data_IF_152690843784
#
_entry.id   IF_152690843784
#
_cell.length_a   1.000
_cell.length_b   1.000
_cell.length_c   1.000
_cell.angle_alpha   90.00
_cell.angle_beta   90.00
_cell.angle_gamma   90.00
#
_symmetry.space_group_name_H-M   'P 1'
#
loop_
_entity.id
_entity.type
_entity.pdbx_description
1 polymer ?
#
# COMPACT_ATOMS: atom_id res chain seq x y z
N UNK A 1 9.76 22.01 5.94
CA UNK A 1 10.04 22.11 7.16
C UNK A 1 8.50 22.50 7.83
N UNK A 2 8.28 24.12 7.89
CA UNK A 2 6.94 24.20 8.41
C UNK A 2 5.93 23.61 8.29
N UNK A 3 5.37 22.92 7.08
CA UNK A 3 4.03 22.97 7.16
C UNK A 3 3.89 21.00 6.98
N UNK A 4 5.32 20.67 6.93
CA UNK A 4 5.62 19.17 8.10
C UNK A 4 5.21 19.22 9.86
N UNK A 5 5.78 20.19 10.40
CA UNK A 5 5.28 20.36 11.28
C UNK A 5 3.73 21.14 12.19
N UNK A 6 3.13 21.98 11.08
CA UNK A 6 2.03 22.30 11.52
C UNK A 6 0.78 20.84 11.37
N UNK A 7 1.10 20.16 10.04
CA UNK A 7 0.39 18.85 10.45
C UNK A 7 0.31 17.66 11.15
N UNK A 8 1.71 18.16 12.08
CA UNK A 8 2.08 17.23 12.98
C UNK A 8 1.45 17.95 14.56
N UNK A 9 1.46 18.96 14.64
CA UNK A 9 1.13 19.63 15.54
C UNK A 9 -0.58 19.45 15.63
N UNK A 10 -1.00 19.49 14.38
CA UNK A 10 -2.92 18.85 14.26
C UNK A 10 -2.81 17.93 14.66
N UNK A 11 -2.46 17.38 14.09
CA UNK A 11 -2.39 15.62 14.27
C UNK A 11 -2.23 15.60 15.77
N UNK A 12 -1.45 15.76 16.15
CA UNK A 12 -0.94 15.60 17.73
C UNK A 12 -2.43 16.05 19.02
N UNK A 13 -3.30 17.65 18.29
CA UNK A 13 -4.04 18.23 18.88
C UNK A 13 -5.53 17.17 18.87
N UNK A 14 -5.66 16.95 17.49
CA UNK A 14 -7.02 16.33 16.99
C UNK A 14 -6.70 15.25 16.70
N UNK A 15 -5.75 14.45 16.51
CA UNK A 15 -5.91 12.76 16.15
C UNK A 15 -5.03 12.49 17.30
N UNK A 16 -4.70 12.58 18.38
CA UNK A 16 -3.62 11.88 19.55
C UNK A 16 -3.64 10.70 19.74
N UNK A 17 -4.90 9.95 19.64
CA UNK A 17 -5.15 8.80 19.63
C UNK A 17 -4.22 7.53 18.58
N UNK A 18 -3.84 8.60 17.44
CA UNK A 18 -3.28 7.78 16.37
C UNK A 18 -1.77 7.18 16.92
N UNK A 19 -1.06 5.99 16.22
CA UNK A 19 -0.03 5.51 16.52
C UNK A 19 0.68 6.34 16.23
N UNK A 20 1.92 6.48 17.29
CA UNK A 20 3.26 7.08 16.63
C UNK A 20 4.14 6.50 16.35
N UNK A 21 5.59 6.93 15.48
CA UNK A 21 6.79 6.57 14.67
C UNK A 21 6.50 6.20 13.14
N UNK A 22 7.01 4.86 12.88
CA UNK A 22 7.05 4.63 11.57
C UNK A 22 5.53 4.39 10.85
N UNK A 23 5.26 5.18 9.78
CA UNK A 23 3.52 5.01 9.51
C UNK A 23 2.16 5.31 10.50
N UNK A 24 2.97 6.24 11.17
CA UNK A 24 2.54 7.21 12.82
C UNK A 24 1.85 8.70 11.85
N UNK A 25 1.34 9.04 13.41
CA UNK A 25 0.91 10.79 13.23
C UNK A 25 1.72 11.76 13.08
N UNK A 26 3.12 10.88 13.16
CA UNK A 26 4.50 12.02 13.83
C UNK A 26 5.19 11.13 12.58
N UNK A 27 5.37 10.79 11.57
CA UNK A 27 5.70 10.05 10.55
C UNK A 27 6.63 11.39 9.35
N UNK A 28 7.21 11.86 9.38
CA UNK A 28 7.67 13.16 8.63
C UNK A 28 7.90 12.72 7.47
N UNK A 29 8.60 11.59 6.77
CA UNK A 29 8.64 11.05 5.31
C UNK A 29 7.20 10.67 5.21
N UNK A 30 5.51 10.49 5.78
CA UNK A 30 4.72 10.43 5.14
C UNK A 30 3.88 11.40 5.81
N UNK A 31 4.06 12.08 6.27
CA UNK A 31 3.49 13.83 6.03
C UNK A 31 3.91 14.45 5.32
N UNK A 32 4.83 14.51 4.64
CA UNK A 32 5.82 15.25 3.93
C UNK A 32 4.78 14.85 2.22
N UNK A 33 4.86 13.19 2.12
CA UNK A 33 4.19 12.39 1.23
C UNK A 33 2.55 12.49 0.92
N UNK A 34 1.85 12.99 2.23
CA UNK A 34 0.73 13.49 2.01
C UNK A 34 0.58 14.64 1.47
N UNK A 35 1.22 15.32 2.09
CA UNK A 35 1.82 16.79 1.73
C UNK A 35 1.59 17.31 -0.06
N UNK A 36 2.30 16.32 -0.28
CA UNK A 36 2.85 16.52 -2.28
C UNK A 36 1.92 16.02 -2.66
N UNK A 37 1.03 15.19 -2.54
CA UNK A 37 -0.27 14.46 -2.95
C UNK A 37 -1.25 15.49 -2.93
N UNK A 38 -1.68 16.22 -1.80
CA UNK A 38 -2.84 17.27 -1.37
C UNK A 38 -2.45 18.67 -1.79
N UNK A 39 -0.84 18.49 -2.56
CA UNK A 39 -0.75 19.73 -3.30
C UNK A 39 -0.07 20.67 -2.17
N UNK A 40 0.36 20.36 -0.96
CA UNK A 40 0.67 21.25 0.20
C UNK A 40 -0.63 21.88 1.10
N UNK A 41 -1.96 21.62 1.05
CA UNK A 41 -2.60 21.71 1.56
C UNK A 41 -3.04 20.80 2.99
N UNK A 42 -2.26 21.73 4.19
CA UNK A 42 -2.30 21.07 5.86
C UNK A 42 -3.71 20.29 5.96
N UNK A 43 -5.45 20.78 6.32
CA UNK A 43 -6.36 20.34 6.12
C UNK A 43 -6.38 18.90 5.37
N UNK A 44 -6.38 18.78 3.84
CA UNK A 44 -6.70 17.57 2.76
C UNK A 44 -5.44 16.74 3.52
N UNK A 45 -4.49 16.94 3.69
CA UNK A 45 -3.30 16.07 4.42
C UNK A 45 -3.62 16.00 5.54
N UNK A 46 -4.22 16.40 6.26
CA UNK A 46 -4.29 15.71 7.97
C UNK A 46 -5.55 14.96 7.39
N UNK A 47 -6.43 15.37 6.75
CA UNK A 47 -7.76 14.31 6.84
C UNK A 47 -7.50 13.22 6.02
N UNK A 48 -6.64 12.79 4.78
CA UNK A 48 -6.21 12.14 3.92
C UNK A 48 -5.41 10.57 4.87
N UNK A 49 -4.52 11.46 5.67
CA UNK A 49 -3.11 10.97 6.37
C UNK A 49 -4.03 10.01 7.46
N UNK A 50 -5.26 10.75 8.23
CA UNK A 50 -5.79 10.24 9.16
C UNK A 50 -6.10 9.02 8.86
N UNK A 51 -7.16 9.11 7.52
CA UNK A 51 -7.94 7.88 7.19
C UNK A 51 -6.96 6.89 6.89
N UNK A 52 -5.92 7.32 6.03
CA UNK A 52 -4.99 5.85 5.94
C UNK A 52 -4.16 5.32 7.15
N UNK A 53 -3.79 6.03 8.22
CA UNK A 53 -3.66 4.90 9.40
C UNK A 53 -4.90 4.42 9.94
N UNK A 54 -5.40 4.67 10.08
CA UNK A 54 -7.13 4.28 10.59
C UNK A 54 -7.31 2.90 10.04
N UNK A 55 -7.14 2.91 8.31
CA UNK A 55 -7.42 1.65 7.56
C UNK A 55 -5.83 0.70 7.88
N UNK A 56 -4.96 1.38 8.07
CA UNK A 56 -4.00 0.50 8.14
C UNK A 56 -3.79 -0.56 9.59
N UNK A 57 -4.54 0.69 10.86
CA UNK A 57 -4.73 -0.50 11.95
C UNK A 57 -5.75 -1.33 11.96
N UNK A 58 -7.19 -1.21 11.30
CA UNK A 58 -8.23 -1.64 10.76
C UNK A 58 -8.05 -3.07 10.12
N UNK A 59 -7.27 -3.03 8.70
CA UNK A 59 -6.64 -3.94 8.19
C UNK A 59 -5.28 -4.79 9.24
N UNK A 60 -4.50 -3.85 9.88
CA UNK A 60 -3.62 -5.05 10.91
C UNK A 60 -2.65 -4.70 9.70
N UNK A 61 -2.39 -4.17 8.98
CA UNK A 61 -1.22 -4.14 8.56
C UNK A 61 0.41 -4.43 8.69
N UNK A 62 0.84 -4.34 9.91
CA UNK A 62 1.94 -4.43 10.81
C UNK A 62 1.71 -5.82 11.57
N UNK A 63 0.81 -6.61 11.09
CA UNK A 63 0.66 -8.37 11.86
C UNK A 63 0.76 -9.01 10.70
N UNK A 64 1.02 -8.27 8.89
CA UNK A 64 0.99 -8.62 7.74
C UNK A 64 2.65 -9.50 8.02
N UNK A 65 2.54 -10.38 8.00
CA UNK A 65 4.30 -11.94 7.60
C UNK A 65 4.70 -12.52 6.30
N UNK A 66 5.50 -12.95 5.83
CA UNK A 66 5.43 -13.54 4.95
C UNK A 66 4.82 -15.33 5.18
N UNK A 67 5.01 -15.36 6.18
CA UNK A 67 3.95 -16.91 6.69
C UNK A 67 2.64 -16.90 6.87
N UNK A 68 2.33 -15.49 7.16
CA UNK A 68 0.91 -15.26 7.11
C UNK A 68 -0.17 -15.49 5.87
N UNK A 69 0.90 -15.00 4.82
CA UNK A 69 0.59 -14.52 3.36
C UNK A 69 1.03 -16.18 2.57
N UNK A 70 1.72 -17.09 2.88
CA UNK A 70 2.77 -17.85 2.20
C UNK A 70 1.50 -18.80 1.42
N UNK A 71 0.79 -18.96 2.10
CA UNK A 71 -0.32 -19.89 1.34
C UNK A 71 -0.76 -19.82 0.10
N UNK A 72 -1.31 -18.17 -0.13
CA UNK A 72 -1.47 -17.55 -1.51
C UNK A 72 -0.28 -17.53 -2.49
N UNK A 73 0.69 -16.84 -1.37
CA UNK A 73 2.13 -16.20 -2.49
C UNK A 73 2.78 -17.66 -2.59
N UNK A 74 2.31 -18.76 -2.29
CA UNK A 74 3.15 -20.14 -3.19
C UNK A 74 2.43 -19.98 -4.65
N UNK A 75 1.17 -19.31 -4.84
CA UNK A 75 0.58 -19.67 -6.19
C UNK A 75 1.58 -18.65 -7.30
N UNK A 76 2.29 -17.44 -6.70
CA UNK A 76 3.39 -17.44 -7.64
C UNK A 76 2.63 -16.25 -8.29
N UNK A 77 1.33 -15.71 -7.89
CA UNK A 77 0.28 -14.50 -9.02
C UNK A 77 1.16 -13.24 -8.30
N UNK A 78 2.22 -12.72 -8.04
CA UNK A 78 2.36 -11.82 -7.44
C UNK A 78 4.04 -11.80 -6.82
N UNK A 79 5.27 -11.15 -6.99
CA UNK A 79 5.91 -10.92 -6.50
C UNK A 79 6.97 -9.47 -6.83
N UNK A 80 7.94 -9.66 -5.98
CA UNK A 80 8.29 -8.37 -6.18
C UNK A 80 9.99 -8.45 -7.03
N UNK A 81 10.30 -7.60 -8.15
CA UNK A 81 11.03 -8.09 -8.85
C UNK A 81 12.68 -7.65 -7.90
N UNK A 82 13.77 -8.39 -8.40
CA UNK A 82 15.11 -8.36 -7.36
C UNK A 82 15.65 -7.27 -7.74
N UNK A 83 15.27 -6.61 -8.85
CA UNK A 83 16.09 -5.48 -9.41
C UNK A 83 14.65 -4.42 -9.79
N UNK A 84 15.64 -2.50 -9.46
CA UNK A 84 14.75 -1.88 -9.75
C UNK A 84 15.10 -1.34 -11.00
N UNK A 85 13.26 -0.72 -11.47
CA UNK A 85 13.59 0.03 -13.05
C UNK A 85 14.43 0.86 -13.49
N UNK A 86 14.46 1.13 -14.63
CA UNK A 86 15.24 2.07 -15.28
C UNK A 86 15.35 4.16 -14.33
N UNK A 87 14.46 3.94 -13.58
CA UNK A 87 14.09 4.93 -13.03
C UNK A 87 14.38 4.70 -11.00
N UNK A 88 14.69 3.70 -11.16
CA UNK A 88 14.91 3.45 -9.74
C UNK A 88 14.03 2.76 -8.80
N UNK A 89 12.83 2.65 -9.46
CA UNK A 89 11.82 2.23 -8.60
C UNK A 89 11.70 0.27 -8.45
N UNK A 90 11.17 0.48 -7.17
CA UNK A 90 10.58 -1.21 -6.96
C UNK A 90 9.83 -1.42 -8.06
N UNK A 91 9.62 -3.38 -8.78
CA UNK A 91 8.74 -3.53 -9.10
C UNK A 91 8.13 -4.62 -8.76
N UNK A 92 6.67 -4.52 -8.76
CA UNK A 92 6.01 -5.28 -8.12
C UNK A 92 5.22 -5.85 -9.70
N UNK A 93 5.26 -7.29 -10.08
CA UNK A 93 5.11 -8.13 -10.90
C UNK A 93 4.18 -8.54 -10.22
N UNK A 94 2.97 -9.06 -11.03
CA UNK A 94 1.55 -9.57 -11.23
C UNK A 94 1.37 -10.68 -12.24
N UNK A 95 1.15 -11.41 -12.12
CA UNK A 95 0.63 -12.81 -13.02
C UNK A 95 -0.93 -13.10 -12.94
N UNK A 96 -1.92 -12.27 -13.84
CA UNK A 96 -3.09 -12.45 -13.41
C UNK A 96 -4.10 -13.59 -14.06
N UNK A 97 -3.10 -14.23 -14.83
CA UNK A 97 -4.00 -15.61 -15.11
C UNK A 97 -3.64 -16.79 -13.99
N UNK A 98 -3.04 -16.67 -12.67
CA UNK A 98 -2.40 -17.24 -11.55
C UNK A 98 -3.64 -17.06 -10.49
N UNK A 99 -4.51 -15.66 -10.60
CA UNK A 99 -5.63 -15.15 -9.84
C UNK A 99 -6.90 -16.18 -10.01
N UNK A 100 -7.34 -17.48 -9.14
CA UNK A 100 -8.16 -18.03 -9.39
C UNK A 100 -9.49 -17.61 -8.45
N UNK A 101 -10.34 -16.66 -8.19
CA UNK A 101 -10.95 -16.32 -7.42
C UNK A 101 -12.00 -17.66 -6.38
N UNK A 102 -12.17 -18.76 -6.95
CA UNK A 102 -12.96 -19.21 -6.79
C UNK A 102 -12.48 -20.38 -5.78
N UNK A 103 -10.98 -20.45 -5.82
CA UNK A 103 -10.24 -21.54 -5.09
C UNK A 103 -9.45 -20.91 -4.05
N UNK A 104 -9.93 -19.52 -3.76
CA UNK A 104 -8.95 -18.74 -2.70
C UNK A 104 -9.66 -18.03 -1.72
N UNK A 105 -9.76 -18.10 -0.76
CA UNK A 105 -10.31 -16.85 0.54
C UNK A 105 -10.03 -15.42 -0.08
N UNK A 106 -11.08 -14.88 -0.46
CA UNK A 106 -10.88 -13.08 -0.90
C UNK A 106 -9.95 -12.45 -0.10
N UNK A 107 -10.22 -12.63 1.63
CA UNK A 107 -9.30 -11.94 2.77
C UNK A 107 -7.50 -12.43 2.25
N UNK A 108 -7.50 -13.61 2.06
CA UNK A 108 -5.98 -14.12 2.07
C UNK A 108 -5.34 -13.01 0.52
N UNK A 109 -6.02 -12.69 -0.34
CA UNK A 109 -5.38 -12.70 -1.44
C UNK A 109 -6.11 -10.56 -1.47
N UNK A 110 -6.48 -10.17 -0.25
CA UNK A 110 -6.21 -8.88 -0.18
C UNK A 110 -4.83 -8.98 0.77
N UNK A 111 -4.61 -9.77 1.87
CA UNK A 111 -3.86 -9.76 2.87
C UNK A 111 -2.31 -9.83 1.68
N UNK A 112 -2.21 -10.37 0.66
CA UNK A 112 -1.56 -11.25 -0.30
C UNK A 112 -1.04 -9.65 -0.83
N UNK A 113 -2.10 -8.87 -1.52
CA UNK A 113 -1.98 -8.14 -1.89
C UNK A 113 -0.96 -6.61 -1.48
N UNK A 114 -1.44 -6.01 -0.19
CA UNK A 114 -0.94 -5.67 0.98
C UNK A 114 0.49 -5.94 1.33
N UNK A 115 0.56 -7.23 1.45
CA UNK A 115 2.00 -7.34 1.87
C UNK A 115 2.45 -7.13 0.72
N UNK A 116 2.39 -7.34 -0.40
CA UNK A 116 3.42 -7.50 -1.50
C UNK A 116 3.49 -5.93 -2.10
N UNK A 117 2.61 -4.81 -1.86
CA UNK A 117 2.58 -3.44 -1.80
C UNK A 117 3.72 -3.31 -0.79
N UNK A 118 3.83 -3.56 0.84
CA UNK A 118 4.73 -3.18 1.51
C UNK A 118 5.85 -3.72 1.54
N UNK A 119 6.03 -4.73 0.56
CA UNK A 119 7.40 -5.55 0.47
C UNK A 119 7.81 -4.36 -0.55
N UNK A 120 7.38 -4.27 -1.50
CA UNK A 120 7.86 -3.41 -2.50
C UNK A 120 8.62 -1.76 -2.14
N UNK A 121 7.13 -1.55 -1.50
CA UNK A 121 8.15 -0.11 -0.60
C UNK A 121 8.66 -0.44 0.35
N UNK A 122 9.36 -1.30 0.94
CA UNK A 122 10.37 -1.59 1.59
C UNK A 122 11.74 -0.95 1.03
N UNK A 123 11.74 -1.75 -0.10
CA UNK A 123 12.61 -1.88 -1.13
C UNK A 123 13.03 -0.50 -1.86
N UNK A 124 12.71 0.92 -1.34
CA UNK A 124 12.47 2.11 -1.99
C UNK A 124 13.94 2.52 -1.85
N UNK A 125 14.51 2.89 -2.33
CA UNK A 125 15.38 4.26 -2.67
C UNK A 125 15.28 5.26 -1.57
N UNK A 126 16.57 5.74 -1.24
CA UNK A 126 16.12 6.98 -0.26
C UNK A 126 15.39 7.98 -1.34
N UNK A 127 15.15 8.81 -1.28
CA UNK A 127 14.40 9.98 -1.59
C UNK A 127 13.21 9.22 -3.05
N UNK A 128 13.27 8.03 -3.33
CA UNK A 128 11.64 7.84 -3.70
C UNK A 128 10.96 7.45 -3.31
N UNK A 129 9.93 7.84 -4.09
CA UNK A 129 8.14 7.75 -3.18
C UNK A 129 7.20 6.77 -3.99
N UNK A 130 7.62 5.99 -5.36
CA UNK A 130 6.27 5.45 -6.22
C UNK A 130 7.24 4.18 -6.36
N UNK A 131 6.41 3.02 -6.70
CA UNK A 131 6.27 1.78 -7.15
C UNK A 131 6.11 1.47 -8.37
N UNK A 132 6.38 0.83 -9.37
CA UNK A 132 5.94 0.23 -10.60
C UNK A 132 5.00 -1.01 -10.48
N UNK A 133 3.65 -1.07 -11.23
CA UNK A 133 3.06 -2.50 -11.27
C UNK A 133 3.63 -2.60 -12.27
N UNK A 134 3.47 -3.89 -12.72
CA UNK A 134 3.29 -4.89 -14.01
C UNK A 134 2.46 -5.72 -13.72
N UNK A 135 1.25 -5.74 -14.81
CA UNK A 135 0.67 -6.73 -14.73
C UNK A 135 0.21 -7.55 -16.01
N UNK A 136 0.64 -8.70 -16.10
CA UNK A 136 0.62 -9.89 -16.92
C UNK A 136 -0.74 -10.37 -17.64
N UNK A 137 -1.40 -9.75 -18.46
CA UNK A 137 -2.45 -10.49 -18.30
C UNK A 137 -2.60 -11.55 -19.62
N UNK A 138 -1.58 -11.95 -19.69
CA UNK A 138 -1.86 -13.11 -20.99
C UNK A 138 -1.28 -14.02 -20.53
N UNK A 139 -3.02 -14.80 -21.12
CA UNK A 139 -3.43 -16.39 -19.98
C UNK A 139 -4.68 -16.08 -19.29
N UNK A 140 -4.99 -14.47 -19.23
CA UNK A 140 -6.08 -14.29 -18.33
C UNK A 140 -7.19 -14.25 -18.66
N UNK A 141 -8.22 -14.93 -18.40
CA UNK A 141 -9.69 -15.72 -19.10
C UNK A 141 -10.51 -15.27 -17.73
N UNK A 142 -12.22 -15.76 -18.13
CA UNK A 142 -13.36 -15.49 -17.20
C UNK A 142 -13.42 -16.21 -15.62
N UNK A 143 -12.45 -17.41 -15.50
CA UNK A 143 -12.20 -17.73 -14.24
C UNK A 143 -10.80 -17.07 -13.59
N UNK A 144 -10.72 -16.08 -13.68
CA UNK A 144 -9.42 -15.41 -13.42
C UNK A 144 -9.98 -14.19 -12.59
N UNK A 145 -11.41 -13.16 -13.35
CA UNK A 145 -11.99 -12.15 -13.16
C UNK A 145 -12.40 -11.88 -11.71
N UNK A 146 -12.30 -11.13 -10.89
CA UNK A 146 -12.27 -11.03 -9.85
C UNK A 146 -12.91 -9.50 -9.51
N UNK A 147 -14.28 -9.07 -9.91
CA UNK A 147 -14.69 -7.85 -9.64
C UNK A 147 -14.47 -7.04 -8.02
N UNK A 148 -14.88 -8.02 -7.24
CA UNK A 148 -14.63 -8.10 -5.66
C UNK A 148 -12.90 -7.60 -5.13
N UNK A 149 -12.28 -7.97 -5.97
CA UNK A 149 -10.55 -7.88 -5.87
C UNK A 149 -10.05 -6.43 -6.81
N UNK A 150 -11.05 -6.24 -7.42
CA UNK A 150 -10.82 -5.16 -8.69
C UNK A 150 -11.41 -3.91 -7.60
N UNK A 151 -11.95 -3.80 -7.03
CA UNK A 151 -12.97 -2.64 -6.08
C UNK A 151 -12.20 -2.76 -4.46
N UNK A 152 -11.72 -3.78 -4.03
CA UNK A 152 -10.77 -3.60 -2.89
C UNK A 152 -9.23 -3.05 -3.73
N UNK A 153 -8.64 -2.87 -4.81
CA UNK A 153 -7.28 -2.47 -5.30
C UNK A 153 -7.47 -1.26 -5.19
N UNK A 154 -8.69 -0.68 -6.32
CA UNK A 154 -8.86 0.69 -6.42
C UNK A 154 -9.41 1.58 -4.53
N UNK A 155 -9.68 0.40 -4.19
CA UNK A 155 -9.83 1.03 -2.64
C UNK A 155 -8.68 1.59 -2.07
N UNK A 156 -7.55 0.41 -1.84
CA UNK A 156 -6.59 0.35 -1.61
C UNK A 156 -5.48 1.65 -2.08
N UNK A 157 -5.56 1.75 -3.47
CA UNK A 157 -4.79 2.80 -4.41
C UNK A 157 -5.46 4.22 -3.94
N UNK A 158 -7.00 4.25 -2.71
CA UNK A 158 -7.40 5.80 -2.55
C UNK A 158 -6.82 5.80 -0.91
N UNK A 159 -6.08 4.76 -0.21
CA UNK A 159 -5.92 4.69 0.60
C UNK A 159 -4.50 5.60 0.64
N UNK A 160 -3.81 4.54 -0.01
CA UNK A 160 -2.03 4.95 -0.22
C UNK A 160 -2.17 6.45 -1.26
N UNK A 161 -2.83 6.63 -2.11
CA UNK A 161 -2.55 7.72 -2.12
C UNK A 161 -3.67 8.93 -2.16
#
# INVERSE_FOLDING_TARGET
MQLVLEVKEKLQKEYHSLPVGKNGRDDEDMILWFLKDRKFSVEDAVAKLTKAIKWRQEFKVSELSEELVKNVAQTGKAYVHDFLDVNDRPVLIVEASKHFPAMQDPAEDEKLCVFMIEKALQKLPTGKEDILGIFDLRGFGTDNADLKFLTFLLALCHQIN
#
